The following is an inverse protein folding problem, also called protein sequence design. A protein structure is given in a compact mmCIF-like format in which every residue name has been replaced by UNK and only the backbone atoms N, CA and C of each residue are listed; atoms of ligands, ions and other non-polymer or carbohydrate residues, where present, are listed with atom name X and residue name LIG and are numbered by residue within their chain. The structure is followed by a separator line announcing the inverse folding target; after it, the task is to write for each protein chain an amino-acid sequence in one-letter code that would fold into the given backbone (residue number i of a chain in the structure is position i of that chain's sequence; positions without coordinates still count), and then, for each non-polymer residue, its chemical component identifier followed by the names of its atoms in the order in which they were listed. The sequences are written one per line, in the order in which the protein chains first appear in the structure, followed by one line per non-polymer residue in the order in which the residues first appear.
data_IF_188662916698
#
_entry.id   IF_188662916698
#
_cell.length_a   1.000
_cell.length_b   1.000
_cell.length_c   1.000
_cell.angle_alpha   90.00
_cell.angle_beta   90.00
_cell.angle_gamma   90.00
#
_symmetry.space_group_name_H-M   'P 1'
#
loop_
_entity.id
_entity.type
_entity.pdbx_description
1 polymer ?
#
# COMPACT_ATOMS: atom_id res chain seq x y z
N UNK A 1 -0.03 17.29 13.50
CA UNK A 1 0.44 15.74 13.49
C UNK A 1 0.58 15.55 15.33
N UNK A 2 0.91 16.40 15.50
CA UNK A 2 0.93 16.78 16.88
C UNK A 2 1.48 15.52 17.45
N UNK A 3 0.02 14.68 18.72
CA UNK A 3 0.40 13.97 19.35
C UNK A 3 0.22 12.33 18.47
N UNK A 4 0.39 12.50 17.53
CA UNK A 4 0.55 10.89 16.73
C UNK A 4 2.14 10.45 17.07
N UNK A 5 1.97 9.17 17.30
CA UNK A 5 3.16 8.47 18.04
C UNK A 5 3.61 7.57 16.04
N UNK A 6 4.96 8.18 16.58
CA UNK A 6 5.25 7.09 15.12
C UNK A 6 6.28 5.99 15.81
N UNK A 7 5.99 4.84 14.56
CA UNK A 7 6.28 3.83 15.43
C UNK A 7 7.41 3.57 14.44
N UNK A 8 8.30 2.88 14.92
CA UNK A 8 9.65 2.84 13.82
C UNK A 8 10.20 1.31 14.35
N UNK A 9 10.34 0.33 13.11
CA UNK A 9 10.75 -0.53 12.97
C UNK A 9 11.70 -0.87 11.92
N UNK A 10 12.81 -1.95 12.54
CA UNK A 10 13.97 -2.64 11.35
C UNK A 10 12.96 -3.81 11.03
N UNK A 11 13.07 -3.81 9.55
CA UNK A 11 12.59 -5.36 8.93
C UNK A 11 13.84 -6.35 8.91
N UNK A 12 13.70 -7.38 9.79
CA UNK A 12 14.86 -8.16 10.62
C UNK A 12 15.29 -8.79 9.08
N UNK A 13 15.15 -9.25 7.98
CA UNK A 13 15.33 -9.98 6.93
C UNK A 13 15.86 -8.42 5.70
N UNK A 14 15.21 -7.45 5.39
CA UNK A 14 15.89 -6.70 4.40
C UNK A 14 16.22 -5.66 5.34
N UNK A 15 16.46 -5.44 6.13
CA UNK A 15 17.04 -4.19 7.39
C UNK A 15 16.82 -2.75 6.82
N UNK A 16 15.94 -2.61 6.00
CA UNK A 16 14.59 -1.24 5.83
C UNK A 16 14.32 -1.08 7.10
N UNK A 17 14.13 0.12 7.34
CA UNK A 17 13.61 1.39 8.67
C UNK A 17 12.20 1.41 7.81
N UNK A 18 11.08 1.08 8.82
CA UNK A 18 9.33 1.76 8.33
C UNK A 18 9.21 2.47 9.73
N UNK A 19 8.86 3.77 9.47
CA UNK A 19 8.21 4.58 10.17
C UNK A 19 6.64 4.51 10.09
N UNK A 20 6.08 4.45 10.78
CA UNK A 20 4.54 4.69 10.84
C UNK A 20 3.90 5.66 11.60
N UNK A 21 2.79 6.09 10.97
CA UNK A 21 1.49 6.85 11.33
C UNK A 21 0.50 6.71 11.22
N UNK A 22 -0.74 7.11 12.03
CA UNK A 22 -2.16 7.04 11.95
C UNK A 22 -2.29 8.65 11.39
N UNK A 23 -3.86 8.70 10.40
CA UNK A 23 -3.59 9.67 10.12
C UNK A 23 -5.46 9.76 9.81
N UNK A 24 -6.16 10.78 10.37
CA UNK A 24 -7.82 10.53 10.18
C UNK A 24 -7.83 11.20 8.94
N UNK A 25 -8.94 11.02 8.23
CA UNK A 25 -9.25 12.04 7.12
C UNK A 25 -7.94 12.18 6.05
N UNK A 26 -7.41 11.54 5.68
CA UNK A 26 -6.45 11.33 4.50
C UNK A 26 -6.51 12.32 3.36
N UNK A 27 -8.05 11.41 2.96
CA UNK A 27 -8.75 11.90 1.71
C UNK A 27 -10.15 11.89 2.68
N UNK A 28 -11.50 13.10 2.04
CA UNK A 28 -12.40 13.41 2.17
C UNK A 28 -13.10 11.97 2.73
N UNK A 29 -13.91 11.69 4.06
CA UNK A 29 -14.77 10.64 3.89
C UNK A 29 -14.20 8.84 3.90
N UNK A 30 -12.69 9.02 3.87
CA UNK A 30 -11.90 7.57 3.47
C UNK A 30 -12.08 6.96 4.85
N UNK A 31 -11.98 7.89 5.74
CA UNK A 31 -11.91 6.98 7.52
C UNK A 31 -10.31 7.24 7.69
N UNK A 32 -10.30 6.70 9.25
CA UNK A 32 -8.48 6.59 9.02
C UNK A 32 -7.81 5.64 8.44
N UNK A 33 -6.31 6.16 8.18
CA UNK A 33 -5.37 5.74 7.33
C UNK A 33 -4.14 5.20 8.37
N UNK A 34 -3.41 4.44 7.79
CA UNK A 34 -2.06 4.19 8.53
C UNK A 34 -0.91 4.31 7.32
N UNK A 35 0.08 5.21 7.75
CA UNK A 35 0.77 5.63 6.54
C UNK A 35 2.31 4.94 7.16
N UNK A 36 2.94 4.22 6.04
CA UNK A 36 4.10 3.55 6.42
C UNK A 36 5.32 4.20 5.50
N UNK A 37 6.62 4.53 6.02
CA UNK A 37 7.73 5.39 4.70
C UNK A 37 8.63 4.33 5.14
N UNK A 38 9.14 4.02 4.05
CA UNK A 38 10.58 2.83 4.25
C UNK A 38 11.31 3.09 4.31
N UNK A 39 12.12 3.41 4.63
CA UNK A 39 13.69 4.16 4.47
C UNK A 39 14.50 2.67 4.68
N UNK A 40 15.45 3.31 2.75
CA UNK A 40 16.28 2.08 2.21
C UNK A 40 17.72 1.82 3.14
N UNK A 41 18.38 0.30 3.28
CA UNK A 41 19.08 -0.32 4.02
C UNK A 41 20.52 0.68 3.70
N UNK A 42 20.89 0.95 2.84
CA UNK A 42 22.14 1.57 2.76
C UNK A 42 22.04 2.96 2.61
N UNK A 43 21.53 3.72 1.90
CA UNK A 43 20.87 5.29 1.29
C UNK A 43 20.32 5.70 2.57
N UNK A 44 19.33 4.87 3.60
CA UNK A 44 18.02 5.64 4.53
C UNK A 44 17.65 6.44 4.10
N UNK A 45 17.44 6.68 2.43
CA UNK A 45 16.48 7.65 2.20
C UNK A 45 15.07 6.49 1.80
N UNK A 46 14.37 7.32 1.53
CA UNK A 46 12.66 7.27 1.45
C UNK A 46 12.50 6.43 -0.27
N UNK A 47 12.46 4.97 0.27
CA UNK A 47 12.31 4.35 -1.16
C UNK A 47 10.51 3.50 -1.22
N UNK A 48 9.91 3.65 -0.03
CA UNK A 48 9.16 3.23 -0.44
C UNK A 48 7.56 3.83 0.38
N UNK A 49 6.41 3.65 0.24
CA UNK A 49 5.21 4.28 1.10
C UNK A 49 3.94 3.63 0.82
N UNK A 50 3.52 3.02 1.93
CA UNK A 50 1.95 2.34 1.93
C UNK A 50 1.41 3.25 2.46
N UNK A 51 -0.05 3.05 2.17
CA UNK A 51 -0.91 3.70 2.42
C UNK A 51 -2.32 2.72 3.18
N UNK A 52 -2.67 2.05 3.94
CA UNK A 52 -3.57 1.45 4.02
C UNK A 52 -4.74 2.15 5.10
N UNK A 53 -5.79 1.79 4.71
CA UNK A 53 -7.33 1.64 5.16
C UNK A 53 -7.93 0.51 5.39
N UNK A 54 -8.81 0.46 6.30
CA UNK A 54 -9.69 -0.73 6.57
C UNK A 54 -9.29 -1.77 7.49
N UNK A 55 -9.89 -2.56 7.29
CA UNK A 55 -9.44 -3.91 8.46
C UNK A 55 -8.35 -3.07 9.93
N UNK A 56 -7.23 -3.83 8.88
CA UNK A 56 -6.14 -3.40 9.56
C UNK A 56 -5.81 -2.34 10.36
N UNK A 57 -6.50 -1.39 10.19
CA UNK A 57 -6.56 0.41 11.23
C UNK A 57 -7.63 0.45 12.01
N UNK A 58 -8.98 0.08 11.15
CA UNK A 58 -10.24 0.05 11.95
C UNK A 58 -10.87 -1.61 12.05
N UNK A 59 -11.27 -1.07 13.35
CA UNK A 59 -11.83 -2.46 13.81
C UNK A 59 -13.58 -2.89 13.06
N UNK A 60 -14.11 -1.49 13.02
CA UNK A 60 -15.15 -2.28 11.90
C UNK A 60 -15.59 -1.07 10.80
N UNK A 61 -14.64 -1.17 9.50
CA UNK A 61 -14.30 -0.40 8.64
C UNK A 61 -15.49 -0.42 7.83
N UNK A 62 -15.64 0.85 7.47
CA UNK A 62 -17.19 0.97 6.25
C UNK A 62 -17.41 0.89 5.09
N UNK A 63 -16.92 -0.77 4.40
CA UNK A 63 -17.08 -1.02 3.28
C UNK A 63 -16.94 0.18 2.03
N UNK A 64 -18.39 0.63 1.91
CA UNK A 64 -18.95 1.68 0.70
C UNK A 64 -17.48 2.65 0.83
N UNK A 65 -17.03 3.15 2.07
CA UNK A 65 -16.50 4.25 1.97
C UNK A 65 -14.94 3.39 1.40
N UNK A 66 -14.65 2.39 1.73
CA UNK A 66 -13.14 1.90 1.38
C UNK A 66 -13.36 1.80 -0.33
N UNK A 67 -14.26 1.30 -1.01
CA UNK A 67 -13.99 1.47 -2.07
C UNK A 67 -14.37 1.99 -2.80
N UNK A 68 -15.65 2.97 -2.54
CA UNK A 68 -15.20 4.72 -3.37
C UNK A 68 -14.34 5.46 -3.01
N UNK A 69 -13.13 5.02 -2.05
CA UNK A 69 -11.84 5.46 -2.02
C UNK A 69 -10.78 4.58 -3.05
N UNK A 70 -10.65 3.34 -3.08
CA UNK A 70 -10.24 3.26 -4.26
C UNK A 70 -10.66 3.80 -5.64
N UNK A 71 -12.09 3.74 -5.86
CA UNK A 71 -12.33 3.97 -7.34
C UNK A 71 -12.21 5.63 -7.55
N UNK A 72 -12.02 6.47 -6.25
CA UNK A 72 -11.04 7.82 -6.47
C UNK A 72 -10.36 7.80 -6.76
N UNK A 73 -8.94 6.99 -6.23
CA UNK A 73 -7.45 7.17 -6.46
C UNK A 73 -7.30 6.46 -7.78
N UNK A 74 -7.87 5.47 -8.19
CA UNK A 74 -8.21 4.71 -9.54
C UNK A 74 -8.10 5.73 -10.36
N UNK A 75 -9.42 6.56 -10.35
CA UNK A 75 -9.57 7.28 -11.17
C UNK A 75 -8.22 8.66 -11.34
N UNK A 76 -7.31 9.14 -10.26
CA UNK A 76 -6.86 9.89 -10.28
C UNK A 76 -5.53 9.73 -10.94
N UNK A 77 -5.01 8.30 -10.76
CA UNK A 77 -4.20 7.50 -11.23
C UNK A 77 -4.34 7.63 -12.59
N UNK A 78 -5.47 7.37 -13.33
CA UNK A 78 -5.54 7.01 -14.84
C UNK A 78 -5.50 8.41 -15.25
N UNK A 79 -5.41 9.70 -14.72
CA UNK A 79 -5.44 10.35 -15.49
C UNK A 79 -3.84 11.20 -16.14
N UNK A 80 -2.77 10.03 -15.36
CA UNK A 80 -1.54 10.29 -15.75
C UNK A 80 -1.12 9.05 -16.93
N UNK A 81 0.24 9.61 -17.38
CA UNK A 81 0.65 8.74 -18.11
C UNK A 81 1.07 7.48 -17.60
N UNK A 82 1.50 6.11 -18.18
CA UNK A 82 2.13 5.42 -17.41
C UNK A 82 2.60 4.21 -18.77
N UNK A 83 3.68 3.75 -18.66
CA UNK A 83 4.58 2.56 -19.11
C UNK A 83 3.60 1.61 -19.75
N UNK A 84 3.20 1.07 -20.65
CA UNK A 84 2.17 -0.12 -21.13
C UNK A 84 2.94 -1.65 -20.69
N UNK A 85 4.14 -1.39 -19.64
CA UNK A 85 4.32 -2.68 -18.80
C UNK A 85 3.82 -3.00 -18.26
N UNK A 86 3.53 -3.54 -17.39
CA UNK A 86 3.18 -3.47 -16.17
C UNK A 86 1.35 -3.24 -15.58
N UNK A 87 1.48 -2.64 -16.63
CA UNK A 87 -0.09 -1.75 -16.38
C UNK A 87 -1.06 -2.78 -16.50
N UNK A 88 -1.91 -2.08 -15.41
CA UNK A 88 -2.94 -3.11 -14.88
C UNK A 88 -4.25 -2.70 -14.19
N UNK A 89 -5.38 -3.09 -14.38
CA UNK A 89 -6.59 -2.41 -14.21
C UNK A 89 -7.89 -3.66 -13.35
N UNK A 90 -8.36 -3.06 -12.52
CA UNK A 90 -9.02 -3.93 -11.69
C UNK A 90 -9.05 -5.56 -12.24
N UNK A 91 -7.93 -5.95 -12.13
CA UNK A 91 -7.00 -7.27 -12.22
C UNK A 91 -7.51 -8.36 -11.03
N UNK A 92 -7.83 -9.38 -11.11
CA UNK A 92 -8.33 -10.44 -10.12
C UNK A 92 -7.32 -10.89 -9.59
N UNK A 93 -6.56 -10.76 -8.94
CA UNK A 93 -5.35 -12.10 -8.05
C UNK A 93 -5.72 -13.04 -7.26
N UNK A 94 -7.03 -13.17 -7.07
CA UNK A 94 -7.65 -14.38 -6.65
C UNK A 94 -8.65 -14.27 -5.44
N UNK A 95 -9.56 -14.66 -4.63
CA UNK A 95 -10.94 -14.69 -4.40
C UNK A 95 -10.65 -13.66 -3.09
N UNK A 96 -11.60 -12.77 -3.59
CA UNK A 96 -11.59 -11.37 -2.89
C UNK A 96 -10.42 -10.37 -2.50
N UNK A 97 -9.44 -10.47 -3.77
CA UNK A 97 -8.33 -9.54 -4.08
C UNK A 97 -8.67 -8.99 -5.58
N UNK A 98 -8.44 -7.88 -5.57
CA UNK A 98 -8.23 -7.20 -6.63
C UNK A 98 -7.41 -6.17 -6.61
N UNK A 99 -6.84 -6.13 -7.89
CA UNK A 99 -5.56 -4.95 -8.38
C UNK A 99 -6.17 -3.84 -9.26
N UNK A 100 -6.51 -2.90 -7.87
CA UNK A 100 -7.74 -2.09 -8.84
C UNK A 100 -6.65 -1.12 -10.13
N UNK A 101 -5.42 -1.08 -9.52
CA UNK A 101 -4.45 -0.01 -9.88
C UNK A 101 -3.13 -0.73 -10.34
N UNK A 102 -2.10 -0.38 -11.08
CA UNK A 102 -0.63 -1.19 -11.27
C UNK A 102 0.02 -0.03 -12.36
N UNK A 103 0.46 0.71 -12.27
CA UNK A 103 1.40 1.59 -13.50
C UNK A 103 2.67 1.90 -12.54
N UNK A 104 3.57 1.79 -13.54
CA UNK A 104 5.18 2.45 -13.91
C UNK A 104 5.03 4.20 -14.80
N UNK A 105 5.38 4.85 -14.16
CA UNK A 105 5.78 6.46 -15.09
C UNK A 105 7.40 6.15 -15.50
N UNK A 106 8.05 7.22 -16.22
CA UNK A 106 8.56 7.06 -17.07
C UNK A 106 9.91 7.25 -16.37
N UNK A 107 10.25 7.21 -15.35
CA UNK A 107 11.61 7.24 -14.40
C UNK A 107 11.20 5.75 -13.77
N UNK A 108 10.50 4.72 -13.86
CA UNK A 108 10.26 3.39 -13.42
C UNK A 108 9.40 3.33 -12.03
N UNK A 109 9.02 4.12 -11.53
CA UNK A 109 8.33 4.32 -10.20
C UNK A 109 7.16 3.89 -10.25
N UNK A 110 7.08 2.96 -9.49
CA UNK A 110 5.48 1.71 -9.47
C UNK A 110 4.55 2.60 -8.38
N UNK A 111 3.14 3.11 -9.04
CA UNK A 111 1.84 2.73 -8.34
C UNK A 111 1.60 1.53 -8.26
N UNK A 112 1.22 1.18 -6.75
CA UNK A 112 -0.27 0.44 -6.75
C UNK A 112 -0.81 0.23 -6.10
N UNK A 113 -2.10 0.10 -6.14
CA UNK A 113 -3.77 -0.33 -5.58
C UNK A 113 -4.71 -1.51 -5.53
N UNK A 114 -3.97 -1.62 -4.47
CA UNK A 114 -4.95 -3.25 -3.80
C UNK A 114 -6.20 -3.06 -2.88
N UNK A 115 -6.93 -3.52 -3.06
CA UNK A 115 -8.27 -4.04 -2.82
C UNK A 115 -8.32 -4.97 -2.44
N UNK A 116 -8.54 -5.52 -0.89
CA UNK A 116 -8.21 -7.02 0.00
C UNK A 116 -10.29 -6.98 0.47
N UNK A 117 -10.85 -8.20 0.28
CA UNK A 117 -11.90 -8.60 0.90
C UNK A 117 -11.97 -9.74 1.11
N UNK A 118 -11.47 -10.68 1.54
CA UNK A 118 -11.30 -12.01 2.05
C UNK A 118 -12.57 -12.32 2.82
N UNK A 119 -13.20 -13.16 2.48
CA UNK A 119 -14.23 -14.10 3.38
C UNK A 119 -13.00 -15.25 4.55
N UNK A 120 -14.21 -14.61 5.73
CA UNK A 120 -13.05 -15.41 6.93
C UNK A 120 -14.71 -16.29 7.06
N UNK A 121 -13.52 -17.96 7.76
CA UNK A 121 -15.05 -18.67 8.22
C UNK A 121 -15.82 -17.77 9.54
N UNK A 122 -17.03 -17.97 9.34
CA UNK A 122 -17.54 -16.83 10.67
C UNK A 122 -17.83 -15.42 10.33
N UNK A 123 -17.41 -14.90 9.13
CA UNK A 123 -17.79 -13.48 9.50
C UNK A 123 -19.21 -13.18 8.86
N UNK A 124 -19.78 -12.30 9.45
CA UNK A 124 -21.36 -12.10 9.97
C UNK A 124 -21.66 -10.95 8.92
N UNK A 125 -20.89 -10.09 8.42
CA UNK A 125 -21.14 -9.33 7.98
C UNK A 125 -20.51 -8.79 6.39
N UNK A 126 -20.79 -8.81 5.04
CA UNK A 126 -20.53 -8.84 3.99
C UNK A 126 -18.94 -7.21 4.11
N UNK A 127 -17.87 -7.66 3.87
CA UNK A 127 -16.86 -6.70 3.94
C UNK A 127 -16.05 -6.17 5.03
N UNK A 128 -16.60 -6.73 6.20
CA UNK A 128 -16.06 -7.02 7.10
C UNK A 128 -14.63 -6.47 7.48
N UNK A 129 -13.78 -7.78 6.36
CA UNK A 129 -12.44 -7.70 6.55
C UNK A 129 -11.98 -7.19 5.35
N UNK A 130 -12.69 -5.98 4.92
CA UNK A 130 -12.29 -5.03 3.92
C UNK A 130 -10.65 -4.40 4.39
N UNK A 131 -9.58 -4.32 3.02
CA UNK A 131 -8.74 -3.59 2.96
C UNK A 131 -8.22 -3.05 2.25
N UNK A 132 -7.70 -1.36 1.99
CA UNK A 132 -7.23 -0.72 0.55
C UNK A 132 -5.84 -0.79 0.94
N UNK A 133 -4.70 -1.15 0.19
CA UNK A 133 -3.37 -0.32 0.26
C UNK A 133 -2.94 0.41 -0.99
N UNK A 134 -2.34 1.56 -0.97
CA UNK A 134 -1.80 1.75 -1.79
C UNK A 134 -0.49 1.81 -1.31
N UNK A 135 0.37 1.47 -2.63
CA UNK A 135 1.80 1.24 -2.53
C UNK A 135 2.32 2.36 -3.59
N UNK A 136 3.55 3.52 -2.89
CA UNK A 136 4.27 4.21 -4.22
C UNK A 136 5.66 3.48 -3.99
N UNK A 137 6.62 3.14 -5.02
CA UNK A 137 7.99 2.22 -4.61
C UNK A 137 8.79 2.88 -6.15
N UNK A 138 9.90 3.39 -5.82
CA UNK A 138 10.70 4.18 -6.23
C UNK A 138 11.40 3.48 -7.20
N UNK A 139 12.21 2.22 -6.49
CA UNK A 139 13.00 1.20 -7.34
C UNK A 139 12.00 -0.30 -7.53
N UNK A 140 10.58 -1.00 -7.68
CA UNK A 140 10.21 -2.23 -7.78
C UNK A 140 11.29 -3.16 -8.14
N UNK A 141 12.08 -2.83 -9.20
CA UNK A 141 13.02 -3.89 -9.74
C UNK A 141 14.42 -4.72 -9.03
N UNK A 142 14.86 -2.96 -8.36
CA UNK A 142 16.00 -3.40 -7.25
C UNK A 142 15.85 -1.92 -5.97
N UNK A 143 15.09 -2.64 -5.24
CA UNK A 143 15.05 -2.06 -4.36
C UNK A 143 16.30 -2.18 -3.46
N UNK A 144 16.25 -1.01 -2.15
CA UNK A 144 17.55 -0.81 -1.26
C UNK A 144 17.23 -1.52 -0.05
N UNK A 145 17.57 -2.93 -0.58
CA UNK A 145 17.32 -3.74 0.91
C UNK A 145 18.22 -4.77 1.17
N UNK A 146 18.71 -5.37 2.29
CA UNK A 146 19.44 -6.33 2.35
C UNK A 146 19.68 -7.19 1.91
N UNK A 147 20.44 -7.91 1.09
CA UNK A 147 20.48 -9.46 0.39
C UNK A 147 21.69 -9.86 0.23
N UNK A 148 21.54 -11.21 0.70
CA UNK A 148 23.15 -12.02 0.60
C UNK A 148 23.98 -12.13 -0.68
N UNK A 149 24.92 -11.85 -1.03
CA UNK A 149 25.15 -11.82 -2.46
C UNK A 149 26.00 -12.91 -2.43
N UNK A 150 26.47 -13.49 -4.01
CA UNK A 150 26.90 -14.18 -3.96
C UNK A 150 28.51 -13.81 -4.06
N UNK A 151 29.41 -14.89 -3.33
CA UNK A 151 30.57 -14.06 -3.06
C UNK A 151 31.03 -13.96 -1.67
N UNK A 152 29.12 -13.67 -1.30
CA UNK A 152 29.15 -13.59 0.62
C UNK A 152 29.72 -14.66 1.42
N UNK A 153 29.78 -16.15 0.93
CA UNK A 153 29.93 -16.96 1.52
C UNK A 153 31.03 -18.12 0.56
#
# INVERSE_FOLDING_TARGET
IGKNQISRQIHPNEKTITLGISVSKLLPESGDAKVFYILGYKSKRLIHINVIWGRPVMKNPNAEAVVATANQLRNHFMQKKYQKEGFALNAQLGEGVILVFQGKDRKGRAARLLLSNPKSEGDKKAGENIALTLSYIEKPEDPDVFRIKEGDF
#
